data_IF_956908547223
#
_entry.id   IF_956908547223
#
_cell.length_a   1.000
_cell.length_b   1.000
_cell.length_c   1.000
_cell.angle_alpha   90.00
_cell.angle_beta   90.00
_cell.angle_gamma   90.00
#
_symmetry.space_group_name_H-M   'P 1'
#
loop_
_entity.id
_entity.type
_entity.pdbx_description
1 polymer ?
#
# COMPACT_ATOMS: atom_id res chain seq x y z
N UNK A 1 -24.88 -34.48 -13.92
CA UNK A 1 -24.79 -33.01 -14.37
C UNK A 1 -23.90 -32.58 -13.09
N UNK A 2 -23.25 -32.22 -13.49
CA UNK A 2 -21.96 -31.33 -12.39
C UNK A 2 -23.16 -30.39 -12.33
N UNK A 3 -23.36 -30.00 -10.84
CA UNK A 3 -23.50 -28.38 -10.39
C UNK A 3 -22.44 -27.76 -10.03
N UNK A 4 -21.64 -27.13 -11.34
CA UNK A 4 -21.05 -25.47 -11.07
C UNK A 4 -22.13 -24.53 -9.88
N UNK A 5 -21.85 -24.61 -8.94
CA UNK A 5 -22.39 -23.51 -7.74
C UNK A 5 -21.37 -22.47 -8.11
N UNK A 6 -22.55 -21.37 -8.70
CA UNK A 6 -21.64 -19.71 -8.87
C UNK A 6 -20.82 -19.38 -7.48
N UNK A 7 -19.42 -19.38 -7.51
CA UNK A 7 -18.94 -19.05 -6.82
C UNK A 7 -19.85 -17.51 -6.04
N UNK A 8 -19.73 -17.97 -4.60
CA UNK A 8 -20.54 -16.76 -3.59
C UNK A 8 -19.58 -15.08 -3.65
N UNK A 9 -18.68 -15.25 -3.61
CA UNK A 9 -17.48 -14.61 -3.68
C UNK A 9 -16.79 -14.30 -5.05
N UNK A 10 -16.44 -13.06 -5.45
CA UNK A 10 -15.62 -12.56 -6.65
C UNK A 10 -14.39 -12.09 -5.88
N UNK A 11 -13.54 -12.94 -5.82
CA UNK A 11 -12.19 -12.53 -4.89
C UNK A 11 -11.19 -11.69 -5.82
N UNK A 12 -11.17 -11.77 -7.12
CA UNK A 12 -10.49 -10.76 -7.92
C UNK A 12 -11.10 -9.28 -7.75
N UNK A 13 -12.68 -8.78 -7.81
CA UNK A 13 -13.03 -7.74 -7.21
C UNK A 13 -13.04 -7.39 -6.23
N UNK A 14 -12.78 -7.98 -4.98
CA UNK A 14 -13.07 -8.13 -3.45
C UNK A 14 -11.52 -7.55 -3.56
N UNK A 15 -10.53 -8.07 -4.14
CA UNK A 15 -9.13 -7.73 -3.77
C UNK A 15 -8.46 -6.49 -4.71
N UNK A 16 -9.37 -5.80 -5.75
CA UNK A 16 -9.44 -4.84 -6.35
C UNK A 16 -10.37 -3.31 -5.93
N UNK A 17 -11.53 -3.82 -4.97
CA UNK A 17 -12.14 -3.11 -4.10
C UNK A 17 -11.14 -2.17 -3.03
N UNK A 18 -10.26 -2.91 -2.34
CA UNK A 18 -9.54 -3.11 -1.24
C UNK A 18 -8.30 -2.31 -1.72
N UNK A 19 -7.22 -2.66 -3.35
CA UNK A 19 -6.79 -1.83 -3.49
C UNK A 19 -6.97 -0.55 -4.11
N UNK A 20 -7.73 -0.13 -4.84
CA UNK A 20 -8.48 1.19 -5.06
C UNK A 20 -8.49 2.38 -4.06
N UNK A 21 -9.43 1.46 -2.65
CA UNK A 21 -9.63 1.96 -1.48
C UNK A 21 -7.80 2.64 -0.79
N UNK A 22 -7.51 1.09 -0.73
CA UNK A 22 -6.08 2.08 -0.76
C UNK A 22 -5.30 3.23 -1.44
N UNK A 23 -5.53 2.79 -2.38
CA UNK A 23 -4.86 3.99 -3.24
C UNK A 23 -5.40 5.33 -3.11
N UNK A 24 -6.90 5.50 -2.90
CA UNK A 24 -7.16 6.80 -2.78
C UNK A 24 -6.67 7.06 -1.52
N UNK A 25 -6.64 6.32 -0.36
CA UNK A 25 -5.48 6.09 0.94
C UNK A 25 -4.07 7.19 0.93
N UNK A 26 -3.46 6.56 0.33
CA UNK A 26 -2.22 6.97 -0.68
C UNK A 26 -2.14 8.50 -1.28
N UNK A 27 -3.20 8.88 -1.66
CA UNK A 27 -3.72 10.65 -2.75
C UNK A 27 -3.67 11.12 -1.38
N UNK A 28 -4.50 10.70 -0.32
CA UNK A 28 -4.74 11.63 0.39
C UNK A 28 -3.84 11.92 1.39
N UNK A 29 -2.89 10.88 1.84
CA UNK A 29 -1.38 11.21 2.63
C UNK A 29 -0.23 12.12 1.43
N UNK A 30 -0.39 11.77 0.64
CA UNK A 30 -0.34 13.09 -0.88
C UNK A 30 -0.06 13.99 -0.26
N UNK A 31 -1.83 14.33 -0.12
CA UNK A 31 -2.38 15.92 -0.14
C UNK A 31 -2.06 16.54 1.13
N UNK A 32 -2.25 15.51 2.35
CA UNK A 32 -1.55 15.95 3.34
C UNK A 32 -0.41 16.30 3.47
N UNK A 33 0.71 15.83 3.20
CA UNK A 33 1.96 15.92 2.96
C UNK A 33 2.70 17.43 2.65
N UNK A 34 1.45 17.77 1.08
CA UNK A 34 1.39 18.48 0.24
C UNK A 34 1.53 19.47 1.03
N UNK A 35 0.38 20.29 2.11
CA UNK A 35 0.02 21.22 2.60
C UNK A 35 -0.95 20.26 4.11
N UNK A 36 -0.57 20.10 5.14
CA UNK A 36 -0.57 19.65 6.02
C UNK A 36 -2.62 20.47 7.09
N UNK A 37 -2.84 19.47 7.04
CA UNK A 37 -4.18 20.49 7.88
C UNK A 37 -4.99 19.05 9.00
N UNK A 38 -5.37 19.21 9.76
CA UNK A 38 -6.30 18.74 10.56
C UNK A 38 -7.79 18.10 9.74
N UNK A 39 -8.19 18.53 8.49
CA UNK A 39 -9.24 17.70 7.53
C UNK A 39 -8.23 16.80 6.87
N UNK A 40 -7.21 17.21 6.24
CA UNK A 40 -6.55 16.17 5.67
C UNK A 40 -6.30 15.01 5.82
N UNK A 41 -5.75 15.04 7.46
CA UNK A 41 -5.70 14.23 8.19
C UNK A 41 -6.41 12.96 8.60
N UNK A 42 -7.68 13.49 9.12
CA UNK A 42 -9.03 12.93 9.26
C UNK A 42 -9.26 11.95 7.94
N UNK A 43 -8.74 12.51 6.72
CA UNK A 43 -9.22 12.02 5.43
C UNK A 43 -8.62 10.92 5.50
N UNK A 44 -7.12 10.66 5.94
CA UNK A 44 -6.40 9.56 5.74
C UNK A 44 -6.96 8.61 6.19
N UNK A 45 -7.35 9.13 7.88
CA UNK A 45 -8.00 7.86 8.78
C UNK A 45 -8.93 7.37 8.59
N UNK A 46 -10.10 8.33 7.74
CA UNK A 46 -11.16 7.68 7.30
C UNK A 46 -11.34 6.65 6.07
N UNK A 47 -10.21 7.36 5.14
CA UNK A 47 -9.68 5.78 3.80
C UNK A 47 -9.22 4.69 4.65
N UNK A 48 -8.01 4.84 5.38
CA UNK A 48 -8.11 3.49 6.27
C UNK A 48 -8.50 2.68 6.72
N UNK A 49 -9.51 3.27 8.10
CA UNK A 49 -10.56 2.51 8.14
C UNK A 49 -12.01 1.88 6.50
N UNK A 50 -12.59 2.81 5.88
CA UNK A 50 -12.59 1.88 5.08
C UNK A 50 -12.18 1.03 3.87
N UNK A 51 -10.67 1.06 4.24
CA UNK A 51 -9.80 -0.42 3.89
C UNK A 51 -9.81 -1.24 4.32
N UNK A 52 -9.59 -1.19 5.50
CA UNK A 52 -10.08 -2.28 6.66
C UNK A 52 -11.25 -2.96 6.86
N UNK A 53 -12.12 -2.41 6.49
CA UNK A 53 -13.60 -2.73 6.26
C UNK A 53 -13.49 -3.54 5.24
N UNK A 54 -12.98 -3.37 4.31
CA UNK A 54 -12.98 -4.20 2.80
C UNK A 54 -11.76 -5.28 3.24
N UNK A 55 -11.31 -5.13 3.57
CA UNK A 55 -10.14 -5.89 4.21
C UNK A 55 -10.85 -7.17 5.03
N UNK A 56 -11.71 -7.09 5.95
CA UNK A 56 -12.75 -7.59 6.95
C UNK A 56 -13.59 -8.32 5.87
N UNK A 57 -13.94 -8.37 4.99
CA UNK A 57 -15.18 -8.73 3.73
C UNK A 57 -14.22 -9.83 3.32
N UNK A 58 -12.90 -9.50 2.68
CA UNK A 58 -12.38 -10.48 1.82
C UNK A 58 -11.61 -11.77 3.12
N UNK A 59 -11.65 -11.44 4.37
CA UNK A 59 -11.14 -12.39 5.15
C UNK A 59 -12.56 -13.21 5.53
N UNK A 60 -13.53 -12.60 5.63
CA UNK A 60 -14.67 -13.41 6.04
C UNK A 60 -15.49 -14.27 4.60
N UNK A 61 -15.14 -13.88 3.28
CA UNK A 61 -15.38 -14.60 2.22
C UNK A 61 -14.55 -15.93 2.08
N UNK A 62 -13.10 -15.51 2.43
CA UNK A 62 -12.03 -16.89 2.39
C UNK A 62 -12.52 -17.80 3.50
N UNK A 63 -13.38 -17.44 4.77
CA UNK A 63 -13.84 -18.32 5.68
C UNK A 63 -15.06 -19.05 5.64
N UNK A 64 -15.77 -18.46 4.89
CA UNK A 64 -16.99 -18.77 4.21
C UNK A 64 -16.84 -19.68 3.02
N UNK A 65 -15.48 -19.66 2.46
CA UNK A 65 -15.61 -20.11 0.84
C UNK A 65 -15.12 -21.56 1.33
N UNK A 66 -15.71 -22.72 0.36
CA UNK A 66 -14.93 -23.80 0.15
C UNK A 66 -13.88 -23.85 -0.74
N UNK A 67 -14.11 -23.51 -2.53
CA UNK A 67 -13.51 -23.34 -3.06
C UNK A 67 -12.99 -22.11 -3.45
N UNK A 68 -11.95 -20.77 -3.65
CA UNK A 68 -11.03 -20.32 -4.32
C UNK A 68 -10.78 -19.93 -5.47
N UNK A 69 -10.50 -18.77 -5.86
CA UNK A 69 -9.86 -19.07 -7.81
C UNK A 69 -8.45 -19.06 -7.86
N UNK A 70 -7.88 -18.94 -6.10
CA UNK A 70 -6.38 -18.74 -6.49
C UNK A 70 -6.59 -19.39 -4.57
N UNK A 71 -4.89 -19.74 -4.42
CA UNK A 71 -4.69 -20.18 -3.11
C UNK A 71 -4.77 -19.21 -2.18
N UNK A 72 -5.67 -19.70 -1.00
CA UNK A 72 -6.56 -18.46 0.34
C UNK A 72 -4.95 -18.32 1.07
N UNK A 73 -3.94 -18.57 0.73
CA UNK A 73 -2.96 -17.79 1.27
C UNK A 73 -1.84 -17.00 0.74
N UNK A 74 -2.57 -16.89 -0.40
CA UNK A 74 -2.02 -15.92 -1.30
C UNK A 74 -2.82 -14.78 -1.25
N UNK A 75 -4.04 -14.91 -1.49
CA UNK A 75 -5.52 -13.93 -1.04
C UNK A 75 -5.39 -13.20 0.34
N UNK A 76 -5.01 -13.94 0.85
CA UNK A 76 -5.12 -13.61 2.78
C UNK A 76 -3.54 -12.57 2.88
N UNK A 77 -2.10 -13.05 2.15
CA UNK A 77 -1.03 -12.48 2.14
C UNK A 77 -0.85 -11.00 1.32
N UNK A 78 -1.81 -11.15 0.11
CA UNK A 78 -1.94 -9.67 -0.79
C UNK A 78 -2.87 -8.88 -0.12
N UNK A 79 -3.81 -9.33 0.39
CA UNK A 79 -5.09 -8.18 1.41
C UNK A 79 -4.41 -7.73 2.29
N UNK A 80 -3.49 -8.92 3.09
CA UNK A 80 -2.49 -7.97 4.26
C UNK A 80 -1.34 -6.90 3.93
N UNK A 81 -0.81 -7.10 2.60
CA UNK A 81 -0.15 -6.53 1.95
C UNK A 81 -0.25 -4.80 1.59
N UNK A 82 -1.09 -4.80 1.02
CA UNK A 82 -2.39 -3.90 0.86
C UNK A 82 -2.98 -2.91 1.79
N UNK A 83 -3.02 -3.54 3.00
CA UNK A 83 -3.46 -3.06 4.11
C UNK A 83 -2.65 -2.39 4.91
N UNK A 84 -1.34 -3.12 5.09
CA UNK A 84 -0.45 -2.41 5.74
C UNK A 84 0.58 -1.15 5.10
N UNK A 85 0.03 -0.84 3.51
CA UNK A 85 0.67 0.24 2.99
C UNK A 85 -0.04 1.46 3.62
N UNK A 86 -1.30 1.36 3.56
CA UNK A 86 -2.41 2.66 4.22
C UNK A 86 -1.95 2.76 5.45
N UNK A 87 -1.96 1.58 6.22
CA UNK A 87 -1.28 1.59 7.93
C UNK A 87 -0.06 2.44 7.81
N UNK A 88 0.78 2.22 7.68
CA UNK A 88 2.08 3.18 7.38
C UNK A 88 1.51 4.34 7.16
N UNK A 89 0.77 4.95 5.85
CA UNK A 89 0.38 6.21 5.65
C UNK A 89 -0.55 6.81 6.84
N UNK A 90 -1.36 6.49 7.47
CA UNK A 90 -1.97 6.64 8.46
C UNK A 90 -1.02 7.19 9.81
N UNK A 91 0.19 5.70 9.91
CA UNK A 91 0.82 6.30 11.18
C UNK A 91 1.76 7.21 10.51
N UNK A 92 1.73 7.55 9.19
CA UNK A 92 2.89 8.52 9.42
C UNK A 92 2.33 10.48 9.86
N UNK A 93 0.89 10.36 8.90
CA UNK A 93 0.08 11.10 9.35
C UNK A 93 -0.14 11.47 10.93
N UNK A 94 -0.33 10.57 11.80
CA UNK A 94 -0.74 10.50 12.95
C UNK A 94 0.57 11.03 13.51
N UNK A 95 1.89 10.25 13.23
CA UNK A 95 2.96 10.74 13.81
C UNK A 95 3.40 12.30 13.64
N UNK A 96 3.60 12.67 12.55
CA UNK A 96 3.89 14.18 11.80
C UNK A 96 3.26 15.14 12.48
N UNK A 97 2.08 15.12 13.02
CA UNK A 97 0.73 16.32 13.81
C UNK A 97 1.77 15.76 15.23
N UNK A 98 1.63 14.92 15.98
CA UNK A 98 1.87 14.64 17.35
C UNK A 98 3.54 14.79 17.63
N UNK A 99 4.53 14.75 16.94
CA UNK A 99 5.61 14.83 17.05
C UNK A 99 6.11 16.22 16.31
N UNK A 100 4.97 16.88 15.77
CA UNK A 100 5.03 18.44 14.89
C UNK A 100 6.03 18.71 14.44
N UNK A 101 6.03 17.76 13.16
CA UNK A 101 7.40 17.68 12.26
C UNK A 101 6.17 18.26 11.27
N UNK A 102 7.26 19.22 10.51
CA UNK A 102 6.74 19.94 9.36
C UNK A 102 7.44 19.44 8.02
N UNK A 103 6.34 19.37 6.90
CA UNK A 103 6.51 18.79 5.97
C UNK A 103 7.88 18.79 5.44
N UNK A 104 8.63 18.05 3.83
CA UNK A 104 9.66 18.47 3.41
C UNK A 104 9.76 17.57 2.16
N UNK A 105 10.75 18.10 1.29
CA UNK A 105 10.95 17.66 0.00
C UNK A 105 10.88 15.97 -0.08
N UNK A 106 11.73 15.32 0.78
CA UNK A 106 12.31 13.60 0.92
C UNK A 106 10.43 13.57 1.40
N UNK A 107 9.71 14.13 2.19
CA UNK A 107 8.78 13.25 2.63
C UNK A 107 7.37 13.48 1.08
N UNK A 108 7.97 14.29 0.85
CA UNK A 108 6.74 15.03 0.03
C UNK A 108 6.89 13.67 -1.75
N UNK A 109 8.49 13.52 -1.97
CA UNK A 109 8.56 12.50 -2.96
C UNK A 109 8.74 11.16 -2.53
N UNK A 110 8.91 10.66 -1.22
CA UNK A 110 8.21 9.60 -0.86
C UNK A 110 6.85 9.34 -0.79
N UNK A 111 5.99 10.38 -0.56
CA UNK A 111 4.69 10.12 -0.50
C UNK A 111 3.86 9.76 -2.33
N UNK A 112 4.71 11.03 -2.91
CA UNK A 112 4.20 10.88 -4.01
C UNK A 112 4.77 9.54 -5.11
N UNK A 113 6.13 8.63 -4.72
CA UNK A 113 6.27 7.31 -5.07
C UNK A 113 5.58 6.42 -4.25
N UNK A 114 4.95 6.81 -3.24
CA UNK A 114 4.11 5.27 -2.78
C UNK A 114 3.06 5.47 -3.12
N UNK A 115 2.17 6.77 -4.09
CA UNK A 115 1.00 6.77 -4.65
C UNK A 115 0.98 6.20 -6.32
N UNK A 116 2.30 6.21 -6.66
CA UNK A 116 2.65 5.90 -7.87
C UNK A 116 3.04 4.14 -7.99
N UNK A 117 2.98 3.74 -6.58
CA UNK A 117 3.33 2.57 -6.57
C UNK A 117 1.79 1.34 -6.13
N UNK A 118 1.16 2.39 -5.79
CA UNK A 118 -0.36 2.19 -5.65
C UNK A 118 -1.31 2.07 -7.02
N UNK A 119 -1.22 2.83 -7.61
CA UNK A 119 -1.06 3.04 -9.15
C UNK A 119 -1.13 1.89 -9.91
N UNK A 120 0.24 1.57 -9.77
CA UNK A 120 0.83 0.02 -10.49
C UNK A 120 0.08 -0.86 -9.82
N UNK A 121 -0.08 -1.70 -8.00
CA UNK A 121 -0.68 -2.13 -7.64
C UNK A 121 -1.89 -2.90 -7.96
N UNK A 122 -2.91 -1.39 -7.69
CA UNK A 122 -4.38 -1.51 -7.90
C UNK A 122 -4.36 -2.46 -10.12
N UNK A 123 -3.21 -1.41 -11.04
CA UNK A 123 -3.31 -1.98 -12.52
C UNK A 123 -2.87 -3.33 -12.23
N UNK A 124 -2.02 -3.71 -11.47
CA UNK A 124 -1.96 -5.18 -11.49
C UNK A 124 -3.23 -6.08 -11.26
N UNK A 125 -3.63 -6.07 -9.89
CA UNK A 125 -4.77 -6.69 -9.62
C UNK A 125 -5.83 -6.78 -10.67
N UNK A 126 -6.44 -5.67 -11.10
CA UNK A 126 -7.26 -5.28 -12.18
C UNK A 126 -6.93 -6.20 -13.54
N UNK A 127 -6.02 -6.81 -13.26
CA UNK A 127 -5.44 -7.48 -14.78
C UNK A 127 -5.14 -9.03 -14.57
N UNK A 128 -4.79 -9.49 -13.21
CA UNK A 128 -4.80 -10.44 -12.44
C UNK A 128 -5.58 -11.58 -13.22
N UNK A 129 -6.63 -11.62 -13.24
CA UNK A 129 -7.23 -12.64 -13.70
C UNK A 129 -7.14 -12.75 -15.49
N UNK A 130 -6.92 -11.64 -16.56
CA UNK A 130 -7.78 -11.70 -17.65
C UNK A 130 -6.40 -11.39 -18.50
N UNK A 131 -5.47 -10.69 -17.87
CA UNK A 131 -4.39 -9.78 -18.76
C UNK A 131 -2.47 -10.46 -17.78
N UNK A 132 -2.48 -11.50 -17.60
CA UNK A 132 -1.26 -11.64 -16.91
C UNK A 132 0.16 -10.94 -16.97
N UNK A 133 0.18 -10.77 -18.43
CA UNK A 133 1.44 -9.94 -19.02
C UNK A 133 1.45 -8.75 -18.45
N UNK A 134 0.10 -8.13 -18.80
CA UNK A 134 -0.19 -6.72 -18.38
C UNK A 134 -0.15 -6.45 -16.77
N UNK A 135 -0.23 -7.33 -15.78
CA UNK A 135 0.05 -7.43 -14.91
C UNK A 135 1.36 -7.10 -14.29
N UNK A 136 2.09 -8.03 -14.36
CA UNK A 136 3.69 -8.47 -14.52
C UNK A 136 4.48 -7.12 -14.87
N UNK A 137 3.81 -6.02 -16.39
CA UNK A 137 4.36 -4.69 -16.04
C UNK A 137 4.25 -4.07 -15.49
N UNK A 138 3.66 -3.72 -14.26
CA UNK A 138 2.90 -3.02 -13.49
C UNK A 138 3.82 -3.47 -12.32
N UNK A 139 3.82 -5.13 -11.95
CA UNK A 139 4.21 -5.52 -10.64
C UNK A 139 6.52 -5.10 -10.91
N UNK A 140 6.97 -5.08 -12.32
CA UNK A 140 8.17 -4.80 -12.37
C UNK A 140 7.93 -2.79 -11.94
N UNK A 141 7.23 -2.40 -12.21
CA UNK A 141 7.24 -1.09 -11.67
C UNK A 141 6.85 -0.25 -10.42
N UNK A 142 6.17 -1.50 -9.82
CA UNK A 142 6.07 -0.91 -8.02
C UNK A 142 7.62 -1.32 -7.61
N UNK A 143 7.91 -2.54 -7.92
CA UNK A 143 9.23 -3.32 -7.06
C UNK A 143 10.86 -2.04 -7.87
N UNK A 144 10.42 -1.12 -8.74
CA UNK A 144 11.22 0.36 -9.24
C UNK A 144 11.02 1.02 -8.36
N UNK A 145 9.69 1.13 -7.70
CA UNK A 145 9.00 2.30 -6.86
C UNK A 145 9.96 2.18 -5.35
N UNK A 146 9.57 0.92 -4.85
CA UNK A 146 10.78 0.61 -3.75
C UNK A 146 12.23 1.11 -3.60
N UNK A 147 12.79 0.44 -4.49
CA UNK A 147 13.98 0.62 -4.66
C UNK A 147 14.41 2.30 -4.59
N UNK A 148 13.80 2.93 -5.63
CA UNK A 148 13.63 4.55 -5.39
C UNK A 148 13.39 5.55 -4.43
N UNK A 149 12.37 4.50 -3.57
CA UNK A 149 12.26 5.33 -2.04
C UNK A 149 13.31 4.74 -1.30
N UNK A 150 13.75 3.51 -1.33
CA UNK A 150 14.94 3.00 -0.66
C UNK A 150 16.33 3.76 -0.59
N UNK A 151 16.21 4.68 -2.19
CA UNK A 151 17.39 5.52 -2.42
C UNK A 151 17.13 6.83 -1.52
N UNK A 152 15.88 7.62 -1.72
CA UNK A 152 15.38 8.53 -1.25
C UNK A 152 15.57 8.42 -0.18
N UNK A 153 15.03 7.70 0.99
CA UNK A 153 15.31 6.89 2.41
C UNK A 153 16.73 7.55 3.07
N UNK A 154 17.40 6.69 2.22
CA UNK A 154 19.10 6.84 2.45
C UNK A 154 19.67 8.04 2.39
N UNK A 155 19.29 9.15 0.94
CA UNK A 155 19.61 10.34 1.19
C UNK A 155 18.46 11.15 2.25
N UNK A 156 17.65 10.98 2.35
CA UNK A 156 17.14 12.03 3.64
C UNK A 156 17.82 11.85 4.56
N UNK A 157 18.37 10.92 5.23
CA UNK A 157 18.81 10.58 6.52
C UNK A 157 20.28 11.08 6.61
N UNK A 158 21.23 10.94 5.01
CA UNK A 158 22.57 11.80 4.80
C UNK A 158 22.44 13.24 5.45
N UNK A 159 21.11 13.55 4.42
CA UNK A 159 20.55 15.47 4.96
C UNK A 159 20.63 15.42 5.92
N UNK A 160 19.00 14.45 7.16
CA UNK A 160 18.99 14.77 8.36
C UNK A 160 19.84 14.92 9.12
N UNK A 161 21.21 13.80 9.19
CA UNK A 161 22.27 14.07 10.21
C UNK A 161 23.37 14.87 9.93
N UNK A 162 23.40 15.93 9.43
CA UNK A 162 23.47 17.37 9.08
C UNK A 162 23.35 18.17 10.48
N UNK A 163 21.97 18.12 11.11
CA UNK A 163 22.01 18.52 11.91
C UNK A 163 21.87 18.34 13.31
N UNK A 164 22.43 18.99 14.31
CA UNK A 164 22.58 18.67 15.69
C UNK A 164 21.31 18.34 16.86
N UNK A 165 20.30 18.27 16.18
CA UNK A 165 19.32 18.38 17.41
C UNK A 165 18.88 16.69 17.01
N UNK A 166 19.14 16.10 17.85
CA UNK A 166 18.83 14.70 17.96
C UNK A 166 17.41 14.90 18.32
N UNK A 167 16.55 15.56 18.79
CA UNK A 167 15.31 14.69 18.92
C UNK A 167 14.49 14.98 17.53
N UNK A 168 14.29 16.50 17.02
CA UNK A 168 14.32 16.34 15.81
C UNK A 168 14.94 15.54 14.77
N UNK A 169 16.01 14.96 14.89
CA UNK A 169 16.35 13.71 14.18
C UNK A 169 15.80 12.49 14.23
N UNK A 170 15.33 12.20 15.26
CA UNK A 170 14.49 10.97 15.72
C UNK A 170 13.39 11.13 15.59
N UNK A 171 12.43 11.96 15.32
CA UNK A 171 10.81 12.65 14.89
C UNK A 171 10.92 12.52 13.71
N UNK A 172 12.08 12.76 12.80
CA UNK A 172 12.08 13.06 11.41
C UNK A 172 12.35 11.84 10.44
N UNK A 173 13.52 11.28 11.40
CA UNK A 173 14.05 9.86 10.49
C UNK A 173 12.48 8.82 10.85
N UNK A 174 11.48 8.97 12.24
CA UNK A 174 10.91 7.79 11.87
C UNK A 174 9.64 7.94 11.12
N UNK A 175 9.20 9.26 10.83
CA UNK A 175 8.56 9.45 9.59
C UNK A 175 8.98 8.92 8.23
N UNK A 176 10.44 9.36 7.46
CA UNK A 176 11.05 8.32 6.50
C UNK A 176 11.28 7.11 6.89
N UNK A 177 11.30 6.25 7.87
CA UNK A 177 10.58 4.98 8.04
C UNK A 177 9.48 4.47 7.90
N UNK A 178 8.59 5.03 7.92
CA UNK A 178 7.16 4.87 8.09
C UNK A 178 6.80 4.33 6.14
N UNK A 179 7.23 5.66 5.73
CA UNK A 179 6.86 5.53 4.42
C UNK A 179 8.04 4.64 3.55
N UNK A 180 9.12 4.36 4.05
CA UNK A 180 10.08 3.74 3.43
C UNK A 180 9.41 2.21 3.56
N UNK A 181 8.70 2.04 4.67
CA UNK A 181 8.36 0.43 4.98
C UNK A 181 6.90 0.41 3.94
N UNK A 182 6.16 1.60 4.04
CA UNK A 182 5.16 1.02 3.23
C UNK A 182 5.04 0.75 1.68
N UNK A 183 6.79 1.35 1.19
CA UNK A 183 6.89 1.27 -0.18
C UNK A 183 7.14 -0.64 -0.32
N UNK A 184 8.19 -0.90 0.86
CA UNK A 184 8.39 -2.37 1.09
C UNK A 184 7.24 -3.20 0.94
N UNK A 185 6.07 -2.89 1.64
CA UNK A 185 4.84 -3.52 1.47
C UNK A 185 4.14 -3.50 0.26
N UNK A 186 4.33 -2.36 -0.40
CA UNK A 186 3.96 -2.44 -1.91
C UNK A 186 5.12 -3.59 -2.76
N UNK A 187 6.22 -3.83 -2.61
CA UNK A 187 7.55 -4.60 -2.79
C UNK A 187 6.66 -5.85 -2.47
N UNK A 188 6.21 -6.33 -1.82
CA UNK A 188 5.86 -7.40 -1.09
C UNK A 188 4.22 -7.96 -1.80
N UNK A 189 3.21 -6.88 -1.73
CA UNK A 189 2.44 -7.01 -2.56
C UNK A 189 2.38 -7.56 -3.97
N UNK A 190 3.73 -6.95 -4.49
CA UNK A 190 4.11 -7.12 -5.99
C UNK A 190 4.65 -8.41 -5.87
N UNK A 191 5.80 -9.04 -5.28
CA UNK A 191 5.69 -10.54 -5.15
C UNK A 191 5.02 -10.93 -5.32
N UNK A 192 3.85 -11.43 -4.51
CA UNK A 192 3.20 -11.89 -4.32
C UNK A 192 1.63 -12.08 -5.53
N UNK A 193 1.30 -10.98 -6.15
CA UNK A 193 0.98 -10.72 -6.85
C UNK A 193 1.99 -12.04 -8.62
N UNK A 194 3.23 -11.65 -8.21
CA UNK A 194 3.77 -12.44 -8.88
C UNK A 194 3.94 -14.22 -8.63
N UNK A 195 3.91 -14.42 -7.53
CA UNK A 195 3.50 -15.61 -7.13
C UNK A 195 2.29 -16.57 -8.07
N UNK A 196 1.23 -16.09 -7.75
CA UNK A 196 0.27 -15.97 -8.02
C UNK A 196 -0.55 -16.20 -9.18
N UNK A 197 0.07 -14.97 -10.52
CA UNK A 197 0.57 -15.32 -11.97
C UNK A 197 1.32 -16.45 -12.14
N UNK A 198 2.82 -16.93 -11.69
CA UNK A 198 3.28 -18.36 -11.85
C UNK A 198 2.75 -19.68 -11.67
N UNK A 199 2.00 -19.70 -10.30
CA UNK A 199 0.65 -20.43 -10.27
C UNK A 199 -0.54 -20.63 -10.99
N UNK A 200 -0.76 -19.49 -11.73
CA UNK A 200 -2.12 -19.63 -12.58
C UNK A 200 -1.33 -20.26 -14.21
N UNK A 201 -0.52 -20.20 -14.53
CA UNK A 201 -0.06 -20.71 -15.86
C UNK A 201 -0.16 -21.92 -15.96
#
# INVERSE_FOLDING_TARGET
MLFFRREKYDFYKLLLQQAEKTLEGLAALKEFIDEPSSARGMRVDDLEKEADDLRRIIINAINESLVTPMDREDIFALSRAIDDMIDYAKTTVEEMVLFEVETNEHLKKMAQSLYEAGEDIVKSVSHLEKKPRIAEEHLIRAKKTENYVEHLYRQALAELFKNNDVIAILKTRELYRHLSNAADRGDEAADIIGDILVKSQ
#
